data_IF_673811153866
#
_entry.id   IF_673811153866
#
_cell.length_a   1.000
_cell.length_b   1.000
_cell.length_c   1.000
_cell.angle_alpha   90.00
_cell.angle_beta   90.00
_cell.angle_gamma   90.00
#
_symmetry.space_group_name_H-M   'P 1'
#
loop_
_entity.id
_entity.type
_entity.pdbx_description
1 polymer ?
#
# COMPACT_ATOMS: atom_id res chain seq x y z
N UNK A 1 11.85 23.21 8.78
CA UNK A 1 12.63 21.68 8.65
C UNK A 1 11.23 20.78 8.89
N UNK A 2 10.70 20.38 7.77
CA UNK A 2 9.88 19.00 8.03
C UNK A 2 10.40 18.06 8.93
N UNK A 3 9.56 17.90 10.24
CA UNK A 3 9.71 15.94 11.12
C UNK A 3 9.20 15.38 10.28
N UNK A 4 9.83 13.83 10.66
CA UNK A 4 9.90 12.95 10.13
C UNK A 4 8.55 11.99 10.56
N UNK A 5 7.60 11.32 9.73
CA UNK A 5 6.83 10.32 9.79
C UNK A 5 6.99 9.33 10.85
N UNK A 6 7.02 9.39 11.88
CA UNK A 6 7.65 8.62 13.38
C UNK A 6 6.11 7.32 13.34
N UNK A 7 4.79 7.83 12.65
CA UNK A 7 3.69 6.63 13.03
C UNK A 7 3.33 6.17 11.66
N UNK A 8 4.36 6.31 10.54
CA UNK A 8 4.34 6.30 9.06
C UNK A 8 3.67 4.78 8.83
N UNK A 9 2.34 4.48 7.73
CA UNK A 9 1.84 3.23 7.47
C UNK A 9 2.73 2.02 7.70
N UNK A 10 2.40 0.82 7.62
CA UNK A 10 3.80 -0.14 7.69
C UNK A 10 3.92 -0.55 6.11
N UNK A 11 5.13 -1.46 6.05
CA UNK A 11 4.93 -1.86 4.70
C UNK A 11 4.46 -3.13 4.35
N UNK A 12 3.74 -3.07 3.24
CA UNK A 12 2.83 -4.29 3.28
C UNK A 12 3.20 -5.41 2.29
N UNK A 13 3.55 -6.66 3.03
CA UNK A 13 3.90 -7.88 2.49
C UNK A 13 3.17 -8.64 1.08
N UNK A 14 3.80 -8.49 0.04
CA UNK A 14 3.52 -9.85 -1.35
C UNK A 14 2.33 -10.57 -1.02
N UNK A 15 1.55 -10.49 -1.22
CA UNK A 15 0.09 -11.40 -1.54
C UNK A 15 0.54 -13.03 -1.62
N UNK A 16 1.10 -13.04 -2.81
CA UNK A 16 1.20 -14.52 -3.35
C UNK A 16 2.31 -14.67 -2.76
N UNK A 17 3.39 -14.45 -2.06
CA UNK A 17 4.89 -14.76 -0.96
C UNK A 17 4.13 -15.55 0.14
N UNK A 18 2.88 -14.55 0.67
CA UNK A 18 2.24 -14.91 1.93
C UNK A 18 1.59 -15.72 2.12
N UNK A 19 1.12 -16.22 1.21
CA UNK A 19 -0.17 -17.17 0.81
C UNK A 19 0.61 -18.77 0.68
N UNK A 20 1.46 -18.16 -0.51
CA UNK A 20 2.49 -19.68 -0.39
C UNK A 20 3.14 -20.15 0.48
N UNK A 21 3.78 -19.51 1.51
CA UNK A 21 4.16 -19.87 2.63
C UNK A 21 2.83 -20.38 3.88
N UNK A 22 1.96 -19.62 4.24
CA UNK A 22 1.30 -19.97 4.65
C UNK A 22 0.33 -21.75 4.03
N UNK A 23 0.24 -22.03 2.63
CA UNK A 23 -0.31 -23.20 2.26
C UNK A 23 1.00 -24.19 2.79
N UNK A 24 2.53 -23.88 2.41
CA UNK A 24 3.19 -24.83 2.84
C UNK A 24 3.15 -24.82 4.42
N UNK A 25 2.80 -24.18 5.21
CA UNK A 25 2.62 -24.71 7.05
C UNK A 25 1.45 -25.27 7.05
N UNK A 26 -0.02 -25.03 6.53
CA UNK A 26 -0.69 -25.69 6.54
C UNK A 26 -0.63 -27.56 6.01
N UNK A 27 -0.32 -27.60 4.87
CA UNK A 27 -0.05 -28.59 4.26
C UNK A 27 0.64 -29.54 5.23
N UNK A 28 2.01 -28.80 5.85
CA UNK A 28 2.81 -29.56 6.85
C UNK A 28 2.30 -30.08 8.03
N UNK A 29 1.34 -29.53 8.72
CA UNK A 29 0.48 -29.54 9.77
C UNK A 29 -0.35 -30.75 9.83
N UNK A 30 -1.09 -30.71 8.52
CA UNK A 30 -2.57 -31.25 8.19
C UNK A 30 -2.06 -32.00 7.12
N UNK A 31 -1.70 -32.22 6.16
CA UNK A 31 -1.65 -32.38 4.69
C UNK A 31 -2.61 -31.52 3.57
N UNK A 32 -3.24 -32.43 2.80
CA UNK A 32 -3.48 -31.79 1.58
C UNK A 32 -5.04 -31.08 2.24
N UNK A 33 -5.88 -31.42 3.26
CA UNK A 33 -7.58 -30.57 3.63
C UNK A 33 -6.78 -29.63 4.64
N UNK A 34 -5.71 -29.29 5.20
CA UNK A 34 -5.75 -28.54 5.89
C UNK A 34 -5.37 -27.28 5.19
N UNK A 35 -4.58 -27.14 4.17
CA UNK A 35 -4.21 -26.39 2.59
C UNK A 35 -5.63 -25.88 1.98
N UNK A 36 -6.20 -26.78 1.43
CA UNK A 36 -7.66 -26.33 1.60
C UNK A 36 -8.36 -25.95 2.40
N UNK A 37 -9.00 -25.99 3.99
CA UNK A 37 -9.42 -25.29 4.62
C UNK A 37 -8.65 -23.59 4.74
N UNK A 38 -7.00 -23.94 4.76
CA UNK A 38 -6.97 -22.60 4.84
C UNK A 38 -7.24 -21.47 3.86
N UNK A 39 -7.33 -21.68 2.50
CA UNK A 39 -8.03 -21.11 1.13
C UNK A 39 -9.91 -21.03 1.94
N UNK A 40 -9.87 -21.84 1.85
CA UNK A 40 -12.08 -21.24 1.94
C UNK A 40 -12.15 -20.96 3.14
N UNK A 41 -12.04 -21.42 4.11
CA UNK A 41 -12.20 -20.37 5.54
C UNK A 41 -11.10 -19.27 5.91
N UNK A 42 -10.30 -18.66 4.93
CA UNK A 42 -9.76 -17.37 5.23
C UNK A 42 -10.13 -16.45 4.78
N UNK A 43 -11.16 -15.41 5.84
CA UNK A 43 -12.00 -14.17 5.52
C UNK A 43 -10.88 -13.12 4.59
N UNK A 44 -11.61 -12.56 3.66
CA UNK A 44 -10.96 -11.76 2.83
C UNK A 44 -11.82 -10.34 2.64
N UNK A 45 -10.88 -9.37 2.47
CA UNK A 45 -11.56 -7.74 2.06
C UNK A 45 -10.72 -7.56 1.35
N UNK A 46 -11.34 -7.47 0.02
CA UNK A 46 -10.06 -6.53 -1.38
C UNK A 46 -10.43 -5.20 -1.60
N UNK A 47 -10.19 -4.49 -1.61
CA UNK A 47 -10.16 -3.07 -1.90
C UNK A 47 -8.85 -2.48 -3.55
N UNK A 48 -9.79 -1.69 -4.27
CA UNK A 48 -8.84 -1.46 -5.72
C UNK A 48 -7.83 -0.62 -4.86
N UNK A 49 -6.70 -1.16 -5.47
CA UNK A 49 -5.09 -0.75 -4.96
C UNK A 49 -4.28 0.66 -6.01
N UNK A 50 -4.82 1.71 -5.31
CA UNK A 50 -4.50 2.96 -6.37
C UNK A 50 -3.18 3.29 -6.35
N UNK A 51 -3.02 3.47 -8.02
CA UNK A 51 -1.56 3.90 -7.64
C UNK A 51 -1.43 5.73 -7.26
N UNK A 52 -1.10 5.79 -6.05
CA UNK A 52 -1.02 7.23 -6.05
C UNK A 52 0.22 7.64 -4.49
N UNK A 53 -0.18 8.22 -3.92
CA UNK A 53 0.87 8.30 -2.88
C UNK A 53 0.23 8.17 -1.22
N UNK A 54 0.34 7.38 -0.58
CA UNK A 54 0.05 7.37 1.04
C UNK A 54 0.08 8.88 1.68
N UNK A 55 -0.65 8.95 2.39
CA UNK A 55 -1.14 10.13 3.02
C UNK A 55 -1.88 10.34 4.47
N UNK A 56 -1.48 10.80 4.72
CA UNK A 56 -2.43 10.51 6.77
C UNK A 56 -2.52 11.91 7.18
N UNK A 57 -3.50 11.61 8.06
CA UNK A 57 -4.21 12.56 8.57
C UNK A 57 -3.81 12.44 10.37
N UNK A 58 -3.35 13.11 11.04
CA UNK A 58 -3.10 13.24 12.54
C UNK A 58 -4.52 13.56 13.19
N UNK A 59 -4.49 13.36 14.74
CA UNK A 59 -5.89 14.05 15.70
C UNK A 59 -5.90 15.17 15.63
N UNK A 60 -4.71 16.02 15.69
CA UNK A 60 -4.75 17.58 15.30
C UNK A 60 -4.82 18.47 14.03
N UNK A 61 -5.34 17.35 12.86
CA UNK A 61 -5.22 17.81 11.67
C UNK A 61 -3.95 17.70 11.03
N UNK A 62 -2.62 17.70 11.68
CA UNK A 62 -1.37 17.36 10.81
C UNK A 62 -1.41 16.74 9.73
N UNK A 63 -1.07 17.06 8.72
CA UNK A 63 -0.46 16.53 7.05
C UNK A 63 0.62 15.48 7.41
N UNK A 64 0.64 14.09 6.61
CA UNK A 64 1.93 13.59 6.78
C UNK A 64 1.94 12.69 5.50
N UNK A 65 2.86 12.78 4.58
CA UNK A 65 3.35 11.96 3.25
C UNK A 65 3.37 10.79 3.36
N UNK A 66 4.42 9.81 3.26
CA UNK A 66 4.85 8.47 3.43
C UNK A 66 5.90 8.87 4.37
N UNK A 67 6.89 9.55 4.58
CA UNK A 67 8.64 9.34 5.34
C UNK A 67 8.11 10.83 6.11
N UNK A 68 7.56 12.16 5.86
CA UNK A 68 7.80 13.37 6.32
C UNK A 68 6.58 14.01 6.70
N UNK A 69 6.22 14.68 7.66
CA UNK A 69 5.14 15.72 8.18
C UNK A 69 4.99 16.90 6.94
N UNK A 70 3.58 17.12 6.32
CA UNK A 70 3.77 17.90 5.54
C UNK A 70 3.29 19.37 6.48
N UNK A 71 4.33 20.40 6.09
CA UNK A 71 4.44 21.80 6.13
C UNK A 71 2.93 22.53 6.35
N UNK A 72 2.23 22.56 7.72
CA UNK A 72 1.26 23.72 7.77
C UNK A 72 1.13 24.47 6.49
N UNK A 73 -0.23 24.70 6.74
CA UNK A 73 -0.30 25.65 5.33
C UNK A 73 0.07 25.79 3.52
N UNK A 74 0.85 24.12 3.68
CA UNK A 74 0.87 23.87 2.41
C UNK A 74 -0.68 23.75 1.53
N UNK A 75 -0.73 23.94 0.19
CA UNK A 75 -1.96 24.13 -0.17
C UNK A 75 -2.15 22.86 -1.13
N UNK A 76 -1.07 22.40 -1.39
CA UNK A 76 -0.92 21.30 -2.87
C UNK A 76 0.06 20.31 -1.80
N UNK A 77 0.07 18.31 -2.12
CA UNK A 77 0.77 17.75 -2.47
C UNK A 77 0.80 16.81 -3.48
N UNK A 78 1.93 16.44 -4.28
CA UNK A 78 2.09 15.71 -5.30
C UNK A 78 1.21 16.35 -5.83
N UNK A 79 1.09 17.65 -6.35
CA UNK A 79 0.39 18.17 -7.26
C UNK A 79 -1.15 18.63 -7.27
N UNK A 80 -1.72 17.62 -5.80
CA UNK A 80 -2.94 17.26 -5.70
C UNK A 80 -3.29 18.14 -4.56
N UNK A 81 -4.73 19.41 -4.61
CA UNK A 81 -4.99 20.04 -3.50
C UNK A 81 -5.52 19.72 -2.54
N UNK A 82 -4.87 20.19 -1.52
CA UNK A 82 -5.44 19.52 -0.01
C UNK A 82 -6.48 20.08 0.60
N UNK A 83 -7.54 20.87 -0.13
CA UNK A 83 -8.46 21.16 0.03
C UNK A 83 -9.53 19.99 0.14
N UNK A 84 -9.44 19.23 -0.51
CA UNK A 84 -9.98 17.84 -0.35
C UNK A 84 -10.16 16.64 0.94
N UNK A 85 -9.32 16.49 2.08
CA UNK A 85 -8.38 16.29 2.85
C UNK A 85 -9.18 17.21 4.21
N UNK A 86 -8.90 18.59 4.03
CA UNK A 86 -9.56 19.46 4.97
C UNK A 86 -10.19 19.92 6.03
N UNK A 87 -11.45 19.07 5.57
CA UNK A 87 -12.76 18.66 6.20
C UNK A 87 -12.84 17.54 6.72
N UNK A 88 -12.01 16.70 6.76
CA UNK A 88 -12.14 15.32 7.02
C UNK A 88 -11.38 15.73 8.72
N UNK A 89 -12.38 15.34 9.63
CA UNK A 89 -11.81 15.61 10.93
C UNK A 89 -11.57 14.10 11.35
N UNK A 90 -9.93 13.56 11.76
CA UNK A 90 -9.69 12.71 12.50
C UNK A 90 -9.89 12.67 13.76
N UNK A 91 -10.25 13.60 14.56
CA UNK A 91 -10.48 13.10 16.21
C UNK A 91 -11.83 12.60 15.78
N UNK A 92 -13.49 13.47 15.08
CA UNK A 92 -14.25 12.67 15.08
C UNK A 92 -14.23 11.30 14.55
N UNK A 93 -13.76 10.43 14.12
CA UNK A 93 -13.29 9.41 13.71
C UNK A 93 -12.55 8.27 14.69
N UNK A 94 -12.17 9.15 15.82
CA UNK A 94 -11.39 8.31 16.81
C UNK A 94 -12.36 8.18 18.05
N UNK A 95 -13.32 9.30 18.19
CA UNK A 95 -14.56 8.81 19.01
C UNK A 95 -15.48 8.02 18.30
N UNK A 96 -15.66 8.06 16.96
CA UNK A 96 -16.90 6.94 16.60
C UNK A 96 -16.17 5.68 16.81
N UNK A 97 -14.87 5.28 16.59
CA UNK A 97 -13.96 4.11 16.59
C UNK A 97 -14.19 3.89 18.58
N UNK A 98 -14.23 4.80 19.51
CA UNK A 98 -14.23 4.28 20.56
C UNK A 98 -15.07 4.06 21.08
N UNK A 99 -16.60 4.67 20.75
CA UNK A 99 -17.94 4.41 20.63
C UNK A 99 -18.50 3.15 20.02
N UNK A 100 -18.14 2.39 18.86
CA UNK A 100 -17.99 1.24 18.29
C UNK A 100 -17.23 0.15 19.12
N UNK A 101 -15.71 0.47 19.76
CA UNK A 101 -15.16 -0.50 20.36
C UNK A 101 -16.01 -0.47 21.85
N UNK A 102 -17.04 0.41 22.40
CA UNK A 102 -17.70 0.16 24.00
C UNK A 102 -17.46 1.12 24.48
N UNK A 103 -16.59 1.94 24.30
CA UNK A 103 -15.73 2.92 25.37
C UNK A 103 -15.12 2.54 27.01
N UNK A 104 -15.50 1.66 27.59
CA UNK A 104 -15.61 1.75 28.94
C UNK A 104 -14.38 0.84 29.05
N UNK A 105 -13.43 1.86 29.57
CA UNK A 105 -12.40 1.53 30.04
C UNK A 105 -11.12 1.67 28.81
N UNK A 106 -11.68 1.83 28.02
CA UNK A 106 -10.32 1.64 26.82
C UNK A 106 -9.43 2.98 27.12
N UNK A 107 -8.00 3.33 26.65
CA UNK A 107 -7.30 4.41 26.93
C UNK A 107 -7.55 5.46 26.23
N UNK A 108 -7.45 6.35 26.23
CA UNK A 108 -6.24 7.28 24.77
C UNK A 108 -5.66 6.96 24.52
N UNK A 109 -5.28 7.41 22.75
CA UNK A 109 -4.34 6.98 22.08
C UNK A 109 -3.26 7.92 22.77
N UNK A 110 -2.03 8.30 22.50
CA UNK A 110 -0.84 9.12 22.54
C UNK A 110 -0.79 9.85 21.28
N UNK A 111 -1.31 9.13 20.12
CA UNK A 111 -1.56 9.72 18.62
C UNK A 111 -2.49 8.45 18.15
N UNK A 112 -3.13 9.58 17.15
CA UNK A 112 -4.27 8.63 15.75
C UNK A 112 -3.68 9.26 14.43
N UNK A 113 -3.79 8.62 13.35
CA UNK A 113 -3.30 8.95 12.57
C UNK A 113 -4.23 8.18 11.05
N UNK A 114 -5.13 8.71 10.48
CA UNK A 114 -5.90 8.27 9.18
C UNK A 114 -5.04 7.74 8.58
N UNK A 115 -4.99 7.23 7.46
CA UNK A 115 -3.76 6.57 6.78
C UNK A 115 -5.01 6.40 5.11
N UNK A 116 -4.26 6.99 4.09
CA UNK A 116 -5.04 6.99 2.69
C UNK A 116 -4.06 7.23 1.36
N UNK A 117 -4.73 6.91 0.25
CA UNK A 117 -4.21 6.95 -1.18
C UNK A 117 -4.57 8.13 -1.46
N UNK A 118 -3.76 8.97 -1.84
CA UNK A 118 -3.86 10.13 -2.53
C UNK A 118 -3.93 10.02 -3.84
N UNK A 119 -4.66 10.03 -4.73
CA UNK A 119 -4.79 9.87 -6.24
C UNK A 119 -4.22 10.75 -7.02
N UNK A 120 -3.18 10.89 -7.02
CA UNK A 120 -2.00 12.03 -7.86
C UNK A 120 -1.57 11.71 -9.59
N UNK A 121 -1.93 10.65 -9.52
CA UNK A 121 -1.84 10.17 -11.04
C UNK A 121 -3.17 9.65 -11.88
N UNK A 122 -3.04 9.67 -13.45
CA UNK A 122 -4.31 9.35 -14.18
C UNK A 122 -4.48 7.94 -14.74
N UNK A 123 -3.41 7.19 -14.15
CA UNK A 123 -3.38 5.66 -14.94
C UNK A 123 -4.95 5.28 -14.50
N UNK A 124 -4.76 3.59 -15.36
CA UNK A 124 -5.77 2.70 -15.19
C UNK A 124 -6.93 3.30 -15.26
N UNK A 125 -7.80 4.73 -16.31
CA UNK A 125 -9.11 4.90 -16.17
C UNK A 125 -9.40 5.94 -14.71
N UNK A 126 -8.23 6.49 -13.77
CA UNK A 126 -8.59 6.96 -12.57
C UNK A 126 -9.27 8.05 -12.82
N UNK A 127 -9.33 8.61 -13.68
CA UNK A 127 -10.46 9.69 -13.69
C UNK A 127 -11.40 9.54 -13.75
N UNK A 128 -12.02 8.36 -14.86
CA UNK A 128 -13.21 8.06 -14.67
C UNK A 128 -14.35 7.42 -13.72
N UNK A 129 -13.02 6.81 -12.77
CA UNK A 129 -13.16 5.78 -11.40
C UNK A 129 -13.16 7.29 -10.32
N UNK A 130 -13.28 8.33 -10.35
CA UNK A 130 -12.89 9.09 -9.75
C UNK A 130 -11.91 9.13 -8.49
N UNK A 131 -11.06 8.68 -9.08
CA UNK A 131 -9.74 8.65 -8.01
C UNK A 131 -8.71 9.81 -7.99
N UNK A 132 -8.86 10.39 -8.94
CA UNK A 132 -7.86 11.81 -9.53
C UNK A 132 -8.45 13.21 -8.66
N UNK A 133 -7.34 13.17 -8.15
CA UNK A 133 -7.04 14.10 -7.08
C UNK A 133 -8.47 13.97 -5.84
N UNK A 134 -8.77 12.67 -5.39
CA UNK A 134 -9.30 11.98 -4.26
C UNK A 134 -8.72 11.96 -3.28
N UNK A 135 -8.87 11.41 -2.18
CA UNK A 135 -8.43 10.83 -1.10
C UNK A 135 -8.83 9.81 -0.63
N UNK A 136 -8.57 7.91 -0.31
CA UNK A 136 -9.09 7.21 -0.17
C UNK A 136 -8.88 6.45 1.28
N UNK A 137 -9.29 7.02 2.42
CA UNK A 137 -8.64 6.00 3.71
C UNK A 137 -9.05 4.26 3.62
N UNK A 138 -7.74 3.89 3.95
CA UNK A 138 -8.02 2.33 3.91
C UNK A 138 -7.58 2.16 5.41
N UNK A 139 -7.43 2.64 6.17
CA UNK A 139 -6.96 2.53 7.51
C UNK A 139 -6.33 3.55 8.89
N UNK A 140 -5.89 3.51 10.11
CA UNK A 140 -5.52 3.88 11.02
C UNK A 140 -4.64 3.22 11.73
N UNK A 141 -3.61 4.25 11.81
CA UNK A 141 -2.53 4.08 13.20
C UNK A 141 -3.05 4.72 14.69
N UNK A 142 -2.74 4.24 15.66
CA UNK A 142 -3.02 4.17 17.17
C UNK A 142 -1.66 4.23 17.87
N UNK A 143 -1.37 4.59 18.86
CA UNK A 143 0.01 4.55 19.05
C UNK A 143 -0.65 4.99 21.08
N UNK A 144 0.30 4.05 21.63
CA UNK A 144 -0.43 3.74 22.77
C UNK A 144 0.48 4.23 23.90
N UNK A 145 0.55 4.26 25.88
CA UNK A 145 1.07 5.19 26.33
C UNK A 145 1.96 3.56 26.87
N UNK A 146 1.71 2.75 26.60
CA UNK A 146 2.29 1.45 27.43
C UNK A 146 1.78 -0.30 26.82
N UNK A 147 1.84 -1.51 27.34
CA UNK A 147 1.77 -2.51 26.70
C UNK A 147 0.47 -2.39 27.12
N UNK A 148 -0.10 -2.80 28.73
CA UNK A 148 -1.60 -2.65 28.75
C UNK A 148 -2.60 -1.95 28.12
N UNK A 149 -2.17 -0.72 27.77
CA UNK A 149 -2.93 -0.33 27.11
C UNK A 149 -2.90 -0.76 25.77
N UNK A 150 -2.43 -1.10 25.01
CA UNK A 150 -2.24 -1.91 23.52
C UNK A 150 -2.83 -3.27 23.67
N UNK A 151 -2.71 -4.00 25.01
CA UNK A 151 -3.53 -4.82 25.31
C UNK A 151 -5.34 -4.99 25.08
N UNK A 152 -5.50 -3.60 26.42
CA UNK A 152 -6.88 -3.43 26.14
C UNK A 152 -7.64 -3.08 24.72
N UNK A 153 -6.79 -2.12 24.11
CA UNK A 153 -7.28 -1.89 22.52
C UNK A 153 -7.07 -2.85 21.76
N UNK A 154 -6.43 -3.89 21.61
CA UNK A 154 -6.59 -5.54 20.96
C UNK A 154 -7.83 -6.15 21.11
N UNK A 155 -7.96 -6.29 22.61
CA UNK A 155 -9.63 -7.05 23.04
C UNK A 155 -10.47 -6.23 22.52
N UNK A 156 -10.80 -4.64 22.83
CA UNK A 156 -11.87 -3.75 22.63
C UNK A 156 -11.99 -4.46 21.12
N UNK A 157 -11.17 -3.93 20.56
CA UNK A 157 -10.69 -3.75 18.61
C UNK A 157 -11.08 -5.53 18.30
N UNK A 158 -11.11 -6.63 18.78
CA UNK A 158 -11.53 -8.07 18.45
C UNK A 158 -12.93 -8.14 18.86
N UNK A 159 -13.40 -7.66 20.25
CA UNK A 159 -14.87 -7.63 20.32
C UNK A 159 -15.97 -7.12 19.70
N UNK A 160 -15.24 -5.63 19.02
CA UNK A 160 -16.00 -4.74 18.35
C UNK A 160 -15.64 -4.87 16.46
N UNK A 161 -15.08 -6.47 16.41
CA UNK A 161 -15.09 -7.24 15.32
C UNK A 161 -14.13 -5.93 13.96
N UNK A 162 -13.42 -5.06 14.58
CA UNK A 162 -12.47 -4.39 13.96
C UNK A 162 -11.61 -5.47 13.43
N UNK A 163 -10.93 -5.21 12.57
CA UNK A 163 -9.84 -6.29 11.94
C UNK A 163 -8.19 -5.24 12.70
N UNK A 164 -7.18 -5.41 12.53
CA UNK A 164 -6.19 -4.92 12.97
C UNK A 164 -4.80 -5.97 12.83
N UNK A 165 -3.80 -5.74 12.76
CA UNK A 165 -2.24 -5.88 13.42
C UNK A 165 -1.01 -5.28 14.05
N UNK A 166 0.01 -5.83 15.00
CA UNK A 166 0.48 -5.13 15.66
C UNK A 166 1.47 -4.52 14.88
N UNK A 167 2.19 -3.31 14.78
CA UNK A 167 3.13 -2.69 14.06
C UNK A 167 4.73 -3.33 13.63
N UNK A 168 5.23 -3.55 12.65
CA UNK A 168 6.62 -4.24 13.16
C UNK A 168 7.29 -3.69 13.43
N UNK A 169 8.20 -4.40 14.44
CA UNK A 169 9.14 -3.74 15.27
C UNK A 169 8.51 -2.47 16.75
N UNK A 170 7.08 -2.46 16.35
CA UNK A 170 6.88 -0.95 17.16
C UNK A 170 5.45 -2.05 18.40
N UNK A 171 5.94 -2.20 19.45
CA UNK A 171 4.77 -2.39 20.48
C UNK A 171 3.99 -1.32 21.09
N UNK A 172 3.99 -0.93 20.73
CA UNK A 172 3.52 0.48 21.25
C UNK A 172 2.15 0.78 20.09
N UNK A 173 2.72 0.43 18.87
CA UNK A 173 1.59 0.57 17.69
C UNK A 173 0.43 -0.51 17.17
N UNK A 174 -0.33 0.00 17.19
CA UNK A 174 -1.73 -0.56 16.33
C UNK A 174 -2.46 -0.54 15.21
N UNK A 175 -2.42 -0.91 13.99
CA UNK A 175 -2.56 -0.88 12.93
C UNK A 175 -3.89 -1.18 12.39
N UNK A 176 -5.37 -0.37 12.43
CA UNK A 176 -6.59 -0.44 12.41
C UNK A 176 -7.08 -0.44 10.95
N UNK A 177 -7.00 -1.80 10.24
CA UNK A 177 -7.12 -2.10 8.81
C UNK A 177 -8.86 -2.22 8.21
N UNK A 178 -8.54 -1.87 7.24
CA UNK A 178 -9.95 -1.70 6.26
C UNK A 178 -10.60 -2.65 6.27
N UNK A 179 -12.24 -3.28 7.46
CA UNK A 179 -13.03 -4.51 7.08
C UNK A 179 -14.27 -2.80 7.22
N UNK A 180 -15.38 -4.15 7.59
CA UNK A 180 -16.41 -3.45 7.72
C UNK A 180 -17.26 -2.92 8.85
N UNK A 181 -16.84 -3.30 9.87
CA UNK A 181 -16.61 -2.15 11.17
C UNK A 181 -16.25 -0.79 10.72
N UNK A 182 -14.96 -1.09 10.41
CA UNK A 182 -13.89 0.17 9.85
C UNK A 182 -14.72 1.37 9.30
N UNK A 183 -15.13 -0.09 7.71
CA UNK A 183 -15.56 1.52 7.02
C UNK A 183 -17.16 2.01 7.46
N UNK A 184 -18.01 0.83 8.30
CA UNK A 184 -19.18 1.72 8.93
C UNK A 184 -18.73 3.30 9.91
N UNK A 185 -17.59 2.64 10.61
CA UNK A 185 -17.49 4.11 11.27
C UNK A 185 -16.97 5.17 10.37
N UNK A 186 -15.88 5.16 9.29
CA UNK A 186 -15.42 6.18 8.40
C UNK A 186 -16.88 6.87 7.81
N UNK A 187 -18.07 6.08 7.70
CA UNK A 187 -19.23 6.39 6.94
C UNK A 187 -20.23 7.04 7.69
N UNK A 188 -19.92 6.86 8.68
CA UNK A 188 -20.72 7.82 10.21
C UNK A 188 -19.88 8.93 9.71
N UNK A 189 -18.51 9.26 9.70
CA UNK A 189 -18.00 10.61 9.83
C UNK A 189 -17.69 11.08 8.25
N UNK A 190 -18.71 10.43 7.56
CA UNK A 190 -18.17 11.18 6.08
C UNK A 190 -17.33 11.23 5.70
N UNK A 191 -15.98 10.25 5.83
CA UNK A 191 -14.48 9.79 5.54
C UNK A 191 -14.60 9.31 4.01
N UNK A 192 -14.16 9.67 3.12
CA UNK A 192 -14.16 8.90 1.93
C UNK A 192 -12.80 7.92 2.43
N UNK A 193 -13.54 6.36 1.73
CA UNK A 193 -12.83 5.01 2.06
C UNK A 193 -12.37 4.61 0.76
N UNK A 194 -11.28 3.66 0.41
CA UNK A 194 -10.81 2.77 -0.09
C UNK A 194 -12.36 1.75 -0.55
N UNK A 195 -12.19 2.14 -2.00
CA UNK A 195 -13.28 0.92 -2.79
C UNK A 195 -13.20 -0.56 -2.48
N UNK A 196 -13.99 -1.13 -1.78
CA UNK A 196 -13.93 -2.33 -1.22
C UNK A 196 -14.33 -3.41 -3.28
N UNK A 197 -13.34 -4.00 -3.73
CA UNK A 197 -13.58 -4.80 -4.65
C UNK A 197 -14.55 -6.15 -4.33
N UNK A 198 -13.96 -6.71 -3.01
CA UNK A 198 -14.19 -8.02 -3.11
C UNK A 198 -14.40 -8.26 -1.34
N UNK A 199 -15.39 -9.24 -0.94
CA UNK A 199 -15.19 -9.88 0.05
C UNK A 199 -16.08 -11.34 0.24
N UNK A 200 -14.92 -12.06 0.68
CA UNK A 200 -15.58 -13.79 0.42
C UNK A 200 -14.49 -14.51 1.09
N UNK A 201 -13.98 -15.51 0.75
CA UNK A 201 -12.92 -16.42 0.92
C UNK A 201 -11.38 -15.85 -0.13
N UNK A 202 -10.29 -16.94 0.47
CA UNK A 202 -9.22 -16.50 -0.44
C UNK A 202 -9.43 -17.31 -2.07
N UNK A 203 -9.65 -18.16 -1.93
CA UNK A 203 -10.11 -19.09 -3.22
C UNK A 203 -11.19 -17.94 -4.25
N UNK A 204 -12.44 -17.59 -3.55
CA UNK A 204 -13.30 -16.66 -4.41
C UNK A 204 -12.76 -15.66 -5.04
N UNK A 205 -11.98 -15.28 -4.11
CA UNK A 205 -11.35 -13.57 -4.06
C UNK A 205 -10.60 -13.59 -5.61
N UNK A 206 -9.45 -15.34 -5.63
CA UNK A 206 -8.58 -14.78 -6.64
C UNK A 206 -9.30 -15.42 -7.99
N UNK A 207 -10.47 -16.64 -7.70
CA UNK A 207 -11.34 -16.78 -9.21
C UNK A 207 -12.30 -15.79 -9.66
N UNK A 208 -12.57 -14.76 -8.66
CA UNK A 208 -13.48 -14.14 -8.97
C UNK A 208 -12.18 -12.65 -9.56
N UNK A 209 -11.55 -11.78 -9.33
CA UNK A 209 -10.78 -11.30 -9.77
C UNK A 209 -9.66 -11.72 -10.74
N UNK A 210 -9.43 -12.69 -11.27
CA UNK A 210 -8.74 -13.28 -12.34
C UNK A 210 -8.84 -12.87 -13.65
N UNK A 211 -9.93 -12.54 -13.99
CA UNK A 211 -9.94 -11.78 -15.31
C UNK A 211 -9.79 -10.22 -15.55
N UNK A 212 -10.16 -9.94 -14.16
CA UNK A 212 -10.20 -8.23 -13.75
C UNK A 212 -8.44 -7.97 -14.10
N UNK A 213 -7.60 -8.73 -12.94
CA UNK A 213 -6.24 -8.81 -12.62
C UNK A 213 -5.69 -9.11 -13.99
N UNK A 214 -6.08 -10.19 -14.94
CA UNK A 214 -5.58 -9.73 -16.28
C UNK A 214 -5.70 -9.09 -17.15
N UNK A 215 -6.96 -8.43 -16.98
CA UNK A 215 -7.57 -7.03 -18.52
C UNK A 215 -6.78 -5.63 -18.08
N UNK A 216 -5.73 -5.73 -16.81
CA UNK A 216 -5.47 -4.47 -16.71
C UNK A 216 -6.07 -3.21 -16.45
N UNK A 217 -7.17 -3.18 -15.50
CA UNK A 217 -8.00 -2.71 -15.51
C UNK A 217 -7.79 -1.56 -13.92
N UNK A 218 -6.93 -1.90 -13.44
CA UNK A 218 -6.40 -1.19 -12.59
C UNK A 218 -4.49 -1.82 -11.60
N UNK A 219 -4.25 -1.20 -11.15
CA UNK A 219 -2.66 -1.68 -10.38
C UNK A 219 -2.63 -2.65 -9.54
N UNK A 220 -3.97 -3.32 -9.08
CA UNK A 220 -4.06 -4.15 -8.42
C UNK A 220 -5.02 -4.14 -7.22
N UNK A 221 -4.83 -5.02 -6.02
CA UNK A 221 -5.58 -5.14 -4.90
C UNK A 221 -4.99 -5.11 -3.51
N UNK A 222 -5.10 -4.57 -2.49
CA UNK A 222 -4.80 -4.25 -1.17
C UNK A 222 -6.20 -5.39 -0.64
N UNK A 223 -5.14 -6.26 0.07
CA UNK A 223 -5.87 -7.78 0.64
C UNK A 223 -5.82 -7.52 1.93
N UNK A 224 -7.07 -7.09 3.01
CA UNK A 224 -6.98 -7.43 3.93
C UNK A 224 -7.17 -9.07 4.38
N UNK A 225 -6.68 -9.88 5.11
CA UNK A 225 -6.85 -11.15 5.24
C UNK A 225 -6.90 -11.69 6.82
N UNK A 226 -8.29 -12.16 7.38
CA UNK A 226 -7.94 -13.26 8.20
C UNK A 226 -7.65 -14.28 8.25
N UNK A 227 -6.99 -14.84 9.07
CA UNK A 227 -6.32 -16.39 8.58
C UNK A 227 -7.34 -17.17 9.57
N UNK A 228 -7.87 -18.50 9.43
CA UNK A 228 -8.47 -19.59 10.25
C UNK A 228 -7.77 -19.40 11.19
N UNK A 229 -8.52 -19.93 12.75
CA UNK A 229 -7.50 -20.23 13.64
C UNK A 229 -6.47 -18.96 14.63
N UNK A 230 -6.25 -17.85 13.53
CA UNK A 230 -5.66 -16.68 14.13
C UNK A 230 -6.63 -16.23 15.52
N UNK A 231 -6.44 -15.17 16.25
CA UNK A 231 -6.95 -14.49 17.23
C UNK A 231 -7.90 -13.91 16.58
N UNK A 232 -8.93 -13.91 17.00
CA UNK A 232 -10.18 -13.14 16.22
C UNK A 232 -9.89 -11.60 15.83
N UNK A 233 -9.86 -10.73 14.89
CA UNK A 233 -9.39 -9.73 14.44
C UNK A 233 -8.08 -9.54 14.18
N UNK A 234 -7.13 -10.28 13.84
CA UNK A 234 -5.75 -9.99 13.96
C UNK A 234 -5.81 -10.67 12.30
N UNK A 235 -5.57 -9.37 11.59
CA UNK A 235 -5.66 -9.57 10.08
C UNK A 235 -4.10 -9.45 9.59
N UNK A 236 -4.22 -9.59 8.21
CA UNK A 236 -2.97 -9.12 7.63
C UNK A 236 -2.74 -8.03 6.20
N UNK A 237 -2.15 -7.09 5.70
CA UNK A 237 -2.30 -6.45 4.76
C UNK A 237 -1.82 -6.54 3.82
N UNK A 238 -2.08 -7.41 2.41
CA UNK A 238 -1.48 -7.94 1.55
C UNK A 238 -1.82 -7.15 0.06
N UNK A 239 -0.30 -7.05 -1.03
CA UNK A 239 -0.52 -6.52 -1.71
C UNK A 239 -0.53 -7.41 -2.88
N UNK A 240 -1.29 -7.37 -4.12
CA UNK A 240 -1.68 -8.58 -5.11
C UNK A 240 -1.39 -7.78 -6.00
N UNK A 241 -0.19 -7.26 -6.45
CA UNK A 241 -0.32 -6.57 -7.95
C UNK A 241 -0.62 -7.38 -8.89
N UNK A 242 -1.16 -6.66 -10.08
CA UNK A 242 -0.95 -7.40 -11.43
C UNK A 242 0.22 -8.08 -12.08
N UNK A 243 0.00 -8.35 -13.21
CA UNK A 243 1.28 -8.96 -13.93
C UNK A 243 1.91 -7.70 -15.23
N UNK A 244 1.33 -6.92 -15.23
CA UNK A 244 1.99 -5.26 -15.55
C UNK A 244 3.05 -4.93 -15.01
N UNK A 245 3.03 -5.08 -13.52
CA UNK A 245 4.26 -4.85 -13.08
C UNK A 245 5.09 -6.21 -12.03
N UNK A 246 6.71 -6.32 -12.18
CA UNK A 246 7.26 -7.26 -12.14
C UNK A 246 6.90 -7.64 -10.69
N UNK A 247 6.22 -9.11 -10.69
CA UNK A 247 6.16 -9.40 -9.08
C UNK A 247 7.45 -9.81 -8.64
N UNK A 248 7.76 -9.56 -7.29
CA UNK A 248 8.84 -9.68 -6.54
C UNK A 248 9.34 -10.80 -6.51
N UNK A 249 10.89 -10.86 -6.54
CA UNK A 249 11.29 -12.47 -7.10
C UNK A 249 11.31 -13.22 -6.25
N UNK A 250 11.22 -12.86 -4.92
CA UNK A 250 10.43 -13.59 -4.09
C UNK A 250 9.54 -14.41 -3.51
N UNK A 251 7.81 -13.80 -4.50
CA UNK A 251 6.82 -13.90 -4.62
C UNK A 251 7.10 -15.19 -5.98
N UNK A 252 7.89 -14.66 -7.17
CA UNK A 252 8.35 -15.90 -7.98
C UNK A 252 8.35 -16.79 -7.26
N UNK A 253 9.87 -17.36 -6.98
CA UNK A 253 10.12 -18.30 -6.53
C UNK A 253 9.37 -19.11 -5.35
N UNK A 254 8.42 -18.20 -4.62
CA UNK A 254 7.38 -19.45 -3.64
C UNK A 254 6.78 -19.86 -4.27
N UNK A 255 6.01 -18.92 -5.39
CA UNK A 255 4.85 -19.51 -6.27
C UNK A 255 5.23 -20.38 -6.96
N UNK A 256 6.05 -20.53 -7.43
CA UNK A 256 6.97 -21.86 -8.49
C UNK A 256 7.61 -22.89 -7.92
N UNK A 257 7.77 -22.78 -6.99
CA UNK A 257 8.41 -23.58 -5.69
C UNK A 257 7.08 -24.84 -5.53
N UNK A 258 5.64 -23.76 -4.79
CA UNK A 258 4.15 -24.42 -4.36
C UNK A 258 3.85 -25.49 -5.76
N UNK A 259 3.91 -24.49 -6.47
CA UNK A 259 3.21 -24.56 -8.35
C UNK A 259 4.48 -26.32 -8.57
N UNK A 260 5.38 -26.20 -8.29
CA UNK A 260 6.13 -27.51 -8.92
C UNK A 260 5.71 -28.66 -7.52
N UNK A 261 4.51 -28.76 -6.99
CA UNK A 261 3.95 -29.92 -5.62
C UNK A 261 2.64 -29.20 -6.28
N UNK A 262 2.18 -29.47 -7.12
CA UNK A 262 0.87 -29.74 -7.53
C UNK A 262 -0.14 -30.70 -7.31
N UNK A 263 0.71 -31.88 -7.70
CA UNK A 263 0.27 -33.15 -7.52
C UNK A 263 -0.48 -33.79 -5.66
N UNK A 264 -0.02 -32.72 -5.04
CA UNK A 264 -0.16 -33.00 -3.64
C UNK A 264 -1.08 -32.07 -3.25
N UNK A 265 -1.51 -31.38 -3.58
CA UNK A 265 -2.95 -30.65 -3.70
C UNK A 265 -4.17 -31.18 -3.95
N UNK A 266 -5.52 -30.77 -3.38
CA UNK A 266 -6.43 -30.94 -4.20
C UNK A 266 -6.78 -30.26 -5.06
N UNK A 267 -7.74 -30.44 -5.81
CA UNK A 267 -8.12 -29.88 -7.37
C UNK A 267 -8.11 -28.01 -7.52
N UNK A 268 -8.95 -27.96 -6.21
CA UNK A 268 -9.62 -26.18 -6.40
C UNK A 268 -7.87 -25.71 -5.98
N UNK A 269 -7.15 -26.18 -4.38
CA UNK A 269 -6.07 -25.20 -4.54
C UNK A 269 -5.38 -25.54 -6.06
N UNK A 270 -5.14 -26.48 -7.07
CA UNK A 270 -3.99 -26.19 -7.45
C UNK A 270 -4.95 -25.21 -8.66
N UNK A 271 -6.17 -25.48 -8.81
CA UNK A 271 -6.79 -24.17 -9.63
C UNK A 271 -6.57 -22.89 -8.99
N UNK A 272 -6.52 -22.57 -8.11
CA UNK A 272 -6.04 -21.71 -7.30
C UNK A 272 -4.90 -20.67 -7.64
N UNK A 273 -3.54 -21.84 -7.49
CA UNK A 273 -2.04 -21.55 -8.00
C UNK A 273 -2.00 -21.57 -9.30
N UNK A 274 -2.09 -22.38 -9.78
CA UNK A 274 -2.22 -22.10 -10.98
C UNK A 274 -3.40 -20.55 -11.96
N UNK A 275 -3.97 -20.31 -11.10
CA UNK A 275 -4.71 -19.06 -11.36
C UNK A 275 -3.71 -17.81 -10.87
N UNK A 276 -3.18 -17.74 -10.07
CA UNK A 276 -2.13 -16.66 -9.50
C UNK A 276 -0.72 -16.56 -10.33
N UNK A 277 -0.33 -17.93 -10.92
CA UNK A 277 0.45 -17.69 -11.77
C UNK A 277 0.34 -17.69 -13.38
N UNK A 278 -0.86 -17.51 -13.87
CA UNK A 278 -1.64 -17.31 -14.61
C UNK A 278 -1.74 -15.49 -14.37
N UNK A 279 -1.97 -15.13 -13.30
CA UNK A 279 -2.05 -13.58 -13.13
C UNK A 279 -0.67 -13.18 -13.23
N UNK A 280 0.29 -14.00 -13.04
CA UNK A 280 1.62 -13.34 -12.53
C UNK A 280 2.47 -13.02 -13.99
N UNK A 281 2.41 -14.36 -14.78
CA UNK A 281 3.29 -14.44 -16.19
C UNK A 281 2.19 -14.16 -17.42
N UNK A 282 1.16 -14.42 -17.46
CA UNK A 282 0.27 -14.00 -18.47
C UNK A 282 -0.88 -12.47 -18.79
N UNK A 283 -0.61 -11.70 -17.32
CA UNK A 283 -1.65 -10.42 -16.99
C UNK A 283 -0.71 -9.96 -18.85
N UNK A 284 -1.88 -9.03 -18.86
CA UNK A 284 -1.97 -8.43 -20.07
C UNK A 284 -0.71 -7.91 -20.97
N UNK A 285 -0.54 -8.02 -21.93
CA UNK A 285 0.83 -7.63 -22.49
C UNK A 285 0.61 -6.10 -22.52
N UNK A 286 1.55 -5.64 -21.89
CA UNK A 286 1.10 -3.40 -22.17
C UNK A 286 0.36 -3.25 -23.24
N UNK A 287 -0.85 -2.87 -23.16
CA UNK A 287 -1.92 -2.86 -24.58
C UNK A 287 -0.90 -1.03 -24.81
N UNK A 288 -0.10 -0.15 -23.75
CA UNK A 288 0.28 0.73 -24.53
C UNK A 288 1.79 0.73 -24.77
N UNK A 289 2.19 -0.50 -25.03
CA UNK A 289 3.54 -0.78 -25.41
C UNK A 289 3.45 -1.79 -26.97
N UNK A 290 2.34 -2.14 -27.39
CA UNK A 290 2.29 -3.19 -28.05
C UNK A 290 2.12 -1.92 -30.00
N UNK A 291 1.68 -1.06 -29.79
CA UNK A 291 1.86 -0.37 -30.99
C UNK A 291 3.22 0.36 -30.71
N UNK A 292 4.15 0.66 -29.88
CA UNK A 292 5.25 0.84 -30.13
C UNK A 292 6.77 0.45 -30.25
N UNK A 293 6.99 -1.18 -30.33
CA UNK A 293 7.92 -2.18 -30.15
C UNK A 293 8.52 -2.26 -31.73
N UNK A 294 8.48 -1.69 -32.45
CA UNK A 294 9.13 -1.84 -33.84
C UNK A 294 10.19 -0.31 -34.07
N UNK A 295 10.31 0.58 -33.32
CA UNK A 295 11.07 1.47 -34.12
C UNK A 295 11.92 2.38 -33.20
N UNK A 296 12.10 2.15 -31.61
CA UNK A 296 12.13 3.14 -30.49
C UNK A 296 13.70 2.06 -29.54
N UNK A 297 14.55 1.34 -30.00
CA UNK A 297 15.17 0.99 -28.95
C UNK A 297 16.69 1.67 -28.25
N UNK A 298 16.85 2.84 -29.09
CA UNK A 298 17.61 3.63 -28.16
C UNK A 298 17.89 5.05 -27.43
N UNK A 299 16.12 5.15 -28.04
CA UNK A 299 15.35 6.39 -27.36
C UNK A 299 14.66 5.85 -25.82
N UNK A 300 14.77 4.58 -26.07
CA UNK A 300 13.50 3.26 -25.23
C UNK A 300 14.49 3.45 -23.50
N UNK A 301 16.01 3.59 -23.61
CA UNK A 301 16.20 3.58 -22.09
C UNK A 301 16.54 4.58 -21.25
N UNK A 302 16.61 6.05 -22.15
CA UNK A 302 16.55 7.33 -21.28
C UNK A 302 15.05 7.44 -21.01
N UNK A 303 14.22 6.69 -21.98
CA UNK A 303 12.76 6.83 -21.36
C UNK A 303 12.20 5.90 -20.19
N UNK A 304 13.54 4.87 -20.25
CA UNK A 304 13.18 4.14 -18.92
C UNK A 304 13.22 4.46 -17.48
N UNK A 305 14.52 5.14 -17.32
CA UNK A 305 15.25 5.68 -16.09
C UNK A 305 14.01 7.14 -15.97
N UNK A 306 13.48 7.87 -17.19
CA UNK A 306 12.35 8.67 -16.87
C UNK A 306 11.03 8.50 -16.65
N UNK A 307 11.10 7.38 -16.69
CA UNK A 307 9.68 6.24 -16.00
C UNK A 307 9.75 6.04 -14.98
N UNK A 308 11.27 5.32 -14.38
CA UNK A 308 11.28 5.21 -13.03
C UNK A 308 11.30 6.01 -12.15
N UNK A 309 12.13 6.95 -12.81
CA UNK A 309 12.42 8.21 -11.90
C UNK A 309 10.77 8.75 -11.49
N UNK A 310 10.14 8.99 -12.38
CA UNK A 310 8.44 9.23 -12.10
C UNK A 310 7.92 8.34 -11.43
N UNK A 311 7.99 7.22 -11.33
CA UNK A 311 7.26 6.06 -10.41
C UNK A 311 7.77 6.43 -9.14
N UNK A 312 9.49 6.41 -9.19
CA UNK A 312 10.10 6.73 -7.56
C UNK A 312 9.65 8.02 -7.13
N UNK A 313 9.43 9.14 -8.19
CA UNK A 313 8.60 10.35 -7.40
C UNK A 313 7.71 10.51 -6.76
N UNK A 314 6.71 9.36 -6.78
CA UNK A 314 5.43 9.35 -6.58
C UNK A 314 5.59 8.56 -5.47
N UNK A 315 6.09 7.63 -5.47
CA UNK A 315 6.40 6.79 -3.82
C UNK A 315 6.75 7.95 -2.99
N UNK A 316 8.29 8.40 -3.18
CA UNK A 316 8.73 9.57 -2.43
C UNK A 316 7.88 10.81 -1.54
N UNK A 317 8.02 11.54 -0.77
CA UNK A 317 7.68 12.66 -0.08
C UNK A 317 8.29 14.03 -1.27
N UNK A 318 7.22 15.11 -1.51
CA UNK A 318 7.56 15.90 -2.70
C UNK A 318 9.14 16.46 -2.55
N UNK A 319 9.38 16.83 -3.77
CA UNK A 319 10.56 17.07 -3.50
C UNK A 319 11.29 18.33 -2.51
N UNK A 320 9.95 19.33 -2.30
CA UNK A 320 10.53 20.54 -2.08
C UNK A 320 10.74 20.28 0.19
N UNK A 321 9.79 19.03 -0.13
CA UNK A 321 10.50 18.72 1.54
C UNK A 321 11.47 17.87 1.68
N UNK A 322 12.34 17.70 0.80
CA UNK A 322 13.62 17.28 0.69
C UNK A 322 14.59 18.61 0.77
N UNK A 323 14.24 19.28 -0.33
CA UNK A 323 14.57 20.70 -0.53
C UNK A 323 15.33 21.80 0.34
N UNK A 324 14.43 21.49 0.90
CA UNK A 324 14.14 22.28 2.55
C UNK A 324 15.08 22.23 3.75
N UNK A 325 15.54 20.69 3.34
CA UNK A 325 17.04 21.01 4.06
C UNK A 325 18.30 21.20 3.42
N UNK A 326 18.03 22.25 2.57
CA UNK A 326 19.23 22.24 1.78
C UNK A 326 20.28 21.67 1.05
N UNK A 327 21.01 21.38 0.96
CA UNK A 327 22.31 20.47 0.15
C UNK A 327 22.48 19.25 0.47
N UNK A 328 22.10 18.99 2.10
CA UNK A 328 21.76 17.65 2.88
C UNK A 328 20.81 16.90 2.01
N UNK A 329 19.95 17.66 1.75
CA UNK A 329 18.53 17.17 1.72
C UNK A 329 17.86 16.63 0.24
N UNK A 330 18.81 17.75 -0.71
CA UNK A 330 19.26 17.32 -1.78
C UNK A 330 19.97 15.58 -2.35
N UNK A 331 20.87 15.69 -1.60
CA UNK A 331 21.59 14.32 -1.67
C UNK A 331 20.71 13.20 -1.14
N UNK A 332 19.89 13.42 -0.45
CA UNK A 332 19.34 12.58 0.59
C UNK A 332 18.21 11.86 -0.57
N UNK A 333 17.14 13.16 -0.90
CA UNK A 333 16.63 12.67 -2.18
C UNK A 333 17.10 12.35 -3.37
N UNK A 334 18.14 12.48 -3.87
CA UNK A 334 18.99 12.07 -4.93
C UNK A 334 19.27 9.95 -4.72
N UNK A 335 19.47 9.73 -3.31
CA UNK A 335 20.00 8.74 -2.66
C UNK A 335 18.37 8.41 -2.60
N UNK A 336 17.18 8.50 -2.34
CA UNK A 336 15.88 8.03 -2.53
C UNK A 336 15.65 7.48 -4.09
N UNK A 337 15.72 8.34 -4.30
CA UNK A 337 14.84 8.21 -5.94
C UNK A 337 15.62 7.37 -6.81
N UNK A 338 17.51 7.13 -6.42
CA UNK A 338 18.11 6.12 -7.44
C UNK A 338 18.10 4.65 -6.39
N UNK A 339 17.85 4.85 -5.07
CA UNK A 339 17.15 3.36 -4.78
C UNK A 339 16.08 2.95 -5.32
N UNK A 340 15.06 3.65 -5.23
CA UNK A 340 13.96 3.31 -5.94
C UNK A 340 14.02 3.04 -7.35
N UNK A 341 14.85 3.71 -8.20
CA UNK A 341 14.77 3.56 -9.37
C UNK A 341 15.96 2.32 -9.61
N UNK A 342 16.20 1.34 -8.88
CA UNK A 342 17.64 0.07 -8.73
C UNK A 342 16.71 -0.86 -8.16
N UNK A 343 15.37 -0.38 -7.48
CA UNK A 343 14.27 -1.66 -7.61
C UNK A 343 13.63 -2.08 -8.60
N UNK A 344 13.23 -1.56 -9.80
CA UNK A 344 12.94 -1.31 -10.72
C UNK A 344 14.16 -1.68 -11.53
N UNK A 345 15.03 -1.72 -11.65
CA UNK A 345 16.36 -2.06 -13.09
C UNK A 345 17.38 -2.95 -11.60
N UNK A 346 17.51 -3.74 -11.44
CA UNK A 346 18.25 -4.22 -10.24
C UNK A 346 19.43 -4.93 -11.16
N UNK A 347 19.75 -5.18 -12.36
CA UNK A 347 20.73 -5.36 -12.73
C UNK A 347 21.29 -3.91 -13.70
N UNK A 348 21.11 -2.72 -13.60
CA UNK A 348 21.52 -1.32 -13.87
C UNK A 348 22.82 -1.57 -13.12
N UNK A 349 23.55 -0.59 -13.71
CA UNK A 349 25.14 -0.04 -12.85
C UNK A 349 24.57 0.83 -11.88
N UNK A 350 24.62 0.42 -10.52
CA UNK A 350 24.41 1.59 -9.53
C UNK A 350 25.44 3.17 -9.57
N UNK A 351 26.10 3.07 -10.42
CA UNK A 351 27.05 4.11 -10.11
C UNK A 351 26.26 5.14 -11.84
N UNK A 352 26.25 4.24 -12.48
CA UNK A 352 25.10 5.17 -13.51
C UNK A 352 23.65 5.43 -13.59
N UNK A 353 23.23 4.96 -12.63
CA UNK A 353 21.94 5.17 -12.15
C UNK A 353 21.81 6.53 -11.01
N UNK A 354 22.55 6.71 -10.05
CA UNK A 354 22.92 7.68 -9.51
C UNK A 354 23.33 8.89 -10.32
N UNK A 355 24.11 8.74 -11.10
CA UNK A 355 24.47 9.86 -12.08
C UNK A 355 23.30 10.55 -12.88
N UNK A 356 22.96 9.62 -13.41
CA UNK A 356 21.49 10.02 -14.27
C UNK A 356 20.81 10.87 -13.24
N UNK A 357 20.29 10.46 -11.99
CA UNK A 357 19.08 10.90 -10.96
C UNK A 357 19.95 12.11 -10.71
N UNK A 358 20.75 11.97 -10.20
CA UNK A 358 21.49 13.42 -9.59
C UNK A 358 21.47 14.47 -10.78
N UNK A 359 21.94 14.13 -11.64
CA UNK A 359 21.96 15.12 -13.06
C UNK A 359 20.39 15.64 -13.25
N UNK A 360 19.55 15.06 -13.34
CA UNK A 360 18.18 14.95 -13.18
C UNK A 360 17.38 16.05 -11.93
N UNK A 361 17.54 15.57 -10.88
CA UNK A 361 17.23 16.17 -9.99
C UNK A 361 18.07 17.55 -9.29
N UNK A 362 19.47 17.47 -9.65
CA UNK A 362 20.19 18.18 -9.58
C UNK A 362 19.56 20.08 -10.74
N UNK A 363 19.17 19.55 -11.37
CA UNK A 363 18.18 20.56 -12.59
C UNK A 363 16.69 21.30 -11.75
N UNK A 364 16.16 20.20 -11.09
CA UNK A 364 15.00 20.54 -10.38
C UNK A 364 15.19 21.27 -9.25
N UNK A 365 16.05 20.54 -8.27
CA UNK A 365 16.72 21.51 -7.51
C UNK A 365 17.06 22.99 -7.64
N UNK A 366 18.13 23.24 -8.63
CA UNK A 366 18.29 25.09 -9.05
C UNK A 366 17.23 25.29 -9.94
N UNK A 367 16.06 24.89 -10.06
CA UNK A 367 14.65 25.76 -10.34
C UNK A 367 13.83 26.43 -9.18
N UNK A 368 13.95 25.36 -8.47
CA UNK A 368 13.29 25.30 -6.81
C UNK A 368 13.90 26.60 -6.27
N UNK A 369 15.29 26.20 -6.06
CA UNK A 369 16.00 27.42 -5.57
C UNK A 369 15.75 29.11 -6.33
N UNK A 370 15.47 28.98 -7.47
CA UNK A 370 15.14 30.15 -8.16
C UNK A 370 14.21 31.01 -8.00
N UNK A 371 12.93 30.01 -7.61
CA UNK A 371 11.42 30.52 -7.15
C UNK A 371 11.11 30.89 -5.62
N UNK A 372 12.18 30.17 -4.90
CA UNK A 372 11.98 30.33 -3.35
C UNK A 372 12.95 31.92 -3.12
N UNK A 373 13.99 32.06 -4.09
CA UNK A 373 14.03 33.39 -4.14
C UNK A 373 13.63 34.69 -4.44
N UNK A 374 12.55 34.59 -5.03
CA UNK A 374 11.69 35.37 -5.45
C UNK A 374 10.35 36.23 -4.71
N UNK A 375 9.99 35.38 -3.99
CA UNK A 375 9.33 34.94 -2.63
C UNK A 375 9.92 35.79 -1.32
#
# INVERSE_FOLDING_TARGET
MSSKNDLAWPETEHFVAEVCQQLDVAFALGGAAAAQNLLTDAVVIAAEKIDGTNFGIGQDGALFGRRFRIEPHRETYQKVPLNIVSAINSSDVLAHLRDAVGDVGVPDPIDFRLYGELGCNQMYSYKDKGFVNAWHCFGAVLRLANADDHQQWKDALREARFWFQDAPGRADVIVVISCPAFVEVLSACNVPHARIAFEGTLIDLVAHRRDWMMSGDGEGLVVSLLWPGRHSGQARILKWKMGHEPAAPSAIFALQTTVAMLDRYPADVSLFLTTLQDVMHNGAPDTVTYSRRIRKAKLARANEFDNAMASAATKLDSPDAYFAKGRAGLLEYIRCVADEVLLDHPHAPADKVQSYVSKRIGKLYGKWLKSSNQQ
#
